data_IF_918761451854
#
_entry.id   IF_918761451854
#
_cell.length_a   1.000
_cell.length_b   1.000
_cell.length_c   1.000
_cell.angle_alpha   90.00
_cell.angle_beta   90.00
_cell.angle_gamma   90.00
#
_symmetry.space_group_name_H-M   'P 1'
#
loop_
_entity.id
_entity.type
_entity.pdbx_description
1 polymer ?
#
# COMPACT_ATOMS: atom_id res chain seq x y z
N UNK A 1 -24.19 -39.26 -44.97
CA UNK A 1 -23.60 -38.78 -45.69
C UNK A 1 -23.98 -36.99 -45.04
N UNK A 2 -24.52 -36.56 -44.22
CA UNK A 2 -24.65 -35.35 -43.81
C UNK A 2 -23.99 -35.22 -41.90
N UNK A 3 -23.82 -36.02 -41.47
CA UNK A 3 -24.06 -36.68 -40.41
C UNK A 3 -22.49 -36.52 -39.83
N UNK A 4 -21.34 -36.47 -40.44
CA UNK A 4 -20.23 -36.45 -40.37
C UNK A 4 -19.62 -34.93 -40.05
N UNK A 5 -20.27 -33.74 -40.43
CA UNK A 5 -20.46 -32.56 -40.42
C UNK A 5 -21.11 -32.20 -38.73
N UNK A 6 -22.09 -32.15 -38.69
CA UNK A 6 -22.39 -31.84 -37.44
C UNK A 6 -21.60 -32.16 -35.99
N UNK A 7 -20.75 -33.50 -36.19
CA UNK A 7 -20.32 -34.25 -35.27
C UNK A 7 -19.15 -33.21 -34.73
N UNK A 8 -18.34 -32.46 -36.41
CA UNK A 8 -16.94 -31.71 -36.33
C UNK A 8 -17.51 -30.05 -35.88
N UNK A 9 -19.03 -29.95 -35.91
CA UNK A 9 -19.07 -28.35 -35.54
C UNK A 9 -19.58 -28.16 -33.84
N UNK A 10 -19.72 -29.59 -33.49
CA UNK A 10 -20.00 -29.59 -31.76
C UNK A 10 -18.25 -29.78 -31.65
N UNK A 11 -17.51 -30.15 -31.79
CA UNK A 11 -16.16 -30.17 -31.13
C UNK A 11 -15.46 -29.02 -31.33
N UNK A 12 -15.91 -28.40 -32.14
CA UNK A 12 -15.34 -26.60 -32.40
C UNK A 12 -16.08 -25.91 -31.61
N UNK A 13 -17.02 -25.96 -30.92
CA UNK A 13 -17.93 -25.34 -30.34
C UNK A 13 -16.99 -25.58 -28.31
N UNK A 14 -17.02 -27.07 -28.51
CA UNK A 14 -16.40 -27.25 -27.30
C UNK A 14 -14.89 -26.32 -26.68
N UNK A 15 -13.99 -26.49 -28.08
CA UNK A 15 -12.63 -26.62 -27.86
C UNK A 15 -12.68 -24.61 -27.64
N UNK A 16 -13.11 -23.78 -27.69
CA UNK A 16 -13.68 -22.37 -28.05
C UNK A 16 -13.69 -22.27 -26.50
N UNK A 17 -14.87 -23.11 -25.44
CA UNK A 17 -14.99 -22.88 -24.25
C UNK A 17 -14.17 -22.74 -23.34
N UNK A 18 -13.05 -23.74 -23.82
CA UNK A 18 -11.82 -23.75 -22.61
C UNK A 18 -10.35 -23.06 -22.76
N UNK A 19 -11.42 -21.71 -23.57
CA UNK A 19 -9.80 -20.63 -23.44
C UNK A 19 -10.36 -19.50 -22.74
N UNK A 20 -11.11 -19.62 -21.98
CA UNK A 20 -11.69 -18.45 -21.07
C UNK A 20 -11.60 -18.50 -19.76
N UNK A 21 -10.21 -18.41 -19.41
CA UNK A 21 -9.65 -18.41 -17.83
C UNK A 21 -9.62 -16.64 -17.45
N UNK A 22 -10.12 -16.45 -16.07
CA UNK A 22 -10.31 -14.91 -15.81
C UNK A 22 -8.79 -15.42 -14.97
N UNK A 23 -7.80 -14.23 -15.47
CA UNK A 23 -6.33 -14.25 -14.87
C UNK A 23 -6.64 -13.34 -13.83
N UNK A 24 -6.27 -13.17 -12.70
CA UNK A 24 -6.48 -12.65 -11.65
C UNK A 24 -5.19 -11.84 -11.35
N UNK A 25 -5.04 -10.37 -11.55
CA UNK A 25 -3.64 -10.04 -11.58
C UNK A 25 -3.25 -9.20 -10.09
N UNK A 26 -2.83 -9.68 -9.13
CA UNK A 26 -2.62 -8.99 -8.11
C UNK A 26 -1.11 -8.26 -8.48
N UNK A 27 -1.90 -6.80 -8.08
CA UNK A 27 -1.19 -5.64 -8.02
C UNK A 27 -0.25 -5.34 -6.91
N UNK A 28 1.18 -5.89 -6.95
CA UNK A 28 2.11 -5.67 -6.15
C UNK A 28 2.90 -4.11 -5.55
N UNK A 29 2.99 -4.32 -4.48
CA UNK A 29 3.42 -2.67 -4.02
C UNK A 29 4.90 -2.37 -4.55
N UNK A 30 4.81 -1.08 -5.64
CA UNK A 30 6.38 -1.21 -6.35
C UNK A 30 7.29 0.53 -4.99
N UNK A 31 7.91 -0.07 -4.65
CA UNK A 31 9.12 0.93 -4.29
C UNK A 31 9.32 1.69 -5.08
N UNK A 32 9.23 3.38 -4.34
CA UNK A 32 9.50 4.66 -5.43
C UNK A 32 11.07 4.74 -5.28
N UNK A 33 11.20 5.54 -6.39
CA UNK A 33 13.19 5.86 -6.83
C UNK A 33 13.01 6.97 -6.01
N UNK A 34 14.19 7.18 -5.42
CA UNK A 34 13.83 9.03 -4.57
C UNK A 34 13.59 9.95 -5.65
N UNK A 35 14.26 9.52 -7.12
CA UNK A 35 13.61 11.19 -7.77
C UNK A 35 12.31 10.83 -7.91
N UNK A 36 11.66 9.77 -7.83
CA UNK A 36 10.16 9.74 -8.37
C UNK A 36 9.79 10.04 -7.33
N UNK A 37 9.72 10.29 -5.88
CA UNK A 37 9.59 10.65 -4.58
C UNK A 37 9.36 12.38 -4.72
N UNK A 38 10.88 12.72 -5.17
CA UNK A 38 10.63 14.20 -4.95
C UNK A 38 10.06 14.94 -5.95
N UNK A 39 9.71 13.97 -7.64
CA UNK A 39 8.48 14.79 -8.19
C UNK A 39 7.57 14.62 -8.05
N UNK A 40 6.79 13.80 -7.15
CA UNK A 40 5.49 13.75 -6.21
C UNK A 40 5.25 15.08 -5.64
N UNK A 41 6.42 15.06 -4.75
CA UNK A 41 6.26 15.89 -3.94
C UNK A 41 6.32 17.26 -4.52
N UNK A 42 6.95 17.81 -5.07
CA UNK A 42 7.04 18.88 -5.52
C UNK A 42 5.66 19.48 -6.71
N UNK A 43 5.83 18.02 -7.19
CA UNK A 43 3.94 18.37 -8.13
C UNK A 43 2.53 18.56 -7.01
N UNK A 44 2.94 18.34 -5.97
CA UNK A 44 1.56 18.44 -5.06
C UNK A 44 1.05 16.92 -4.73
N UNK A 45 1.27 15.99 -5.11
CA UNK A 45 0.47 14.83 -5.22
C UNK A 45 0.76 14.08 -3.75
N UNK A 46 1.84 14.42 -3.16
CA UNK A 46 1.92 13.38 -2.44
C UNK A 46 2.83 14.54 -0.68
N UNK A 47 2.76 14.67 0.29
CA UNK A 47 3.45 15.32 1.35
C UNK A 47 4.54 14.74 1.60
N UNK A 48 6.11 15.53 1.56
CA UNK A 48 6.92 15.71 2.18
C UNK A 48 7.29 14.58 3.07
N UNK A 49 8.45 13.93 3.29
CA UNK A 49 8.38 12.96 4.89
C UNK A 49 8.36 13.82 5.36
N UNK A 50 8.63 15.52 5.74
CA UNK A 50 9.40 15.90 6.68
C UNK A 50 7.51 16.20 6.83
N UNK A 51 6.76 16.31 5.67
CA UNK A 51 5.32 17.30 6.23
C UNK A 51 4.66 15.71 6.84
N UNK A 52 4.95 14.55 6.70
CA UNK A 52 4.02 13.39 7.02
C UNK A 52 4.66 13.20 8.58
N UNK A 53 5.54 13.41 8.58
CA UNK A 53 6.17 13.16 9.90
C UNK A 53 5.61 14.34 11.02
N UNK A 54 5.20 15.69 10.57
CA UNK A 54 4.57 16.33 10.97
C UNK A 54 2.96 15.80 11.71
N UNK A 55 2.57 15.33 10.41
CA UNK A 55 1.07 14.83 10.91
C UNK A 55 1.36 13.49 11.94
N UNK A 56 2.58 12.56 11.54
CA UNK A 56 2.47 11.60 12.49
C UNK A 56 2.70 11.69 13.80
N UNK A 57 3.79 12.86 14.39
CA UNK A 57 3.67 13.17 15.61
C UNK A 57 2.84 13.42 16.58
N UNK A 58 1.52 13.92 15.72
CA UNK A 58 0.49 13.90 16.43
C UNK A 58 -0.61 12.58 17.06
N UNK A 59 -0.10 11.17 16.49
CA UNK A 59 -0.59 10.37 16.89
C UNK A 59 0.28 8.95 16.96
N UNK A 60 1.73 9.61 17.00
CA UNK A 60 3.08 8.75 17.32
C UNK A 60 4.20 9.14 17.17
N UNK A 61 4.68 9.76 18.73
CA UNK A 61 5.65 10.06 18.91
C UNK A 61 6.84 9.37 18.73
N UNK A 62 7.87 9.69 18.11
CA UNK A 62 9.72 8.88 18.01
C UNK A 62 10.07 9.62 17.41
N UNK A 63 11.68 8.67 17.03
CA UNK A 63 12.44 9.24 16.23
C UNK A 63 12.52 8.32 15.03
N UNK A 64 12.46 8.83 13.70
CA UNK A 64 12.31 7.62 12.31
C UNK A 64 13.52 7.34 12.64
N UNK A 65 13.58 6.03 12.10
CA UNK A 65 14.28 5.29 11.44
C UNK A 65 14.50 5.16 10.35
N UNK A 66 14.21 4.88 10.05
CA UNK A 66 13.47 4.56 8.39
C UNK A 66 12.76 4.61 7.53
N UNK A 67 12.47 4.85 6.22
CA UNK A 67 11.22 5.23 5.51
C UNK A 67 11.45 4.80 4.35
N UNK A 68 9.93 4.14 3.55
CA UNK A 68 10.21 3.66 2.04
C UNK A 68 8.94 4.29 1.71
N UNK A 69 8.83 4.81 0.36
CA UNK A 69 7.40 4.87 -0.87
C UNK A 69 7.23 4.40 -1.22
N UNK A 70 6.20 3.83 -1.46
CA UNK A 70 5.42 2.52 -1.80
C UNK A 70 4.01 3.19 -2.79
N UNK A 71 4.03 2.42 -4.25
CA UNK A 71 2.91 2.82 -4.82
C UNK A 71 2.08 1.41 -5.12
N UNK A 72 0.69 1.50 -5.00
CA UNK A 72 0.00 0.06 -4.93
C UNK A 72 -1.42 0.76 -5.03
N UNK A 73 -1.81 0.00 -6.67
CA UNK A 73 -3.27 0.25 -6.95
C UNK A 73 -3.67 1.89 -6.49
N UNK A 74 -2.87 2.32 -7.36
CA UNK A 74 -3.47 3.97 -7.46
C UNK A 74 -2.86 4.99 -6.47
N UNK A 75 -2.41 4.03 -5.00
CA UNK A 75 -2.62 5.31 -3.55
C UNK A 75 -0.75 4.95 -3.84
N UNK A 76 -0.47 5.88 -2.38
CA UNK A 76 1.37 5.86 -2.26
C UNK A 76 1.04 5.96 -0.87
N UNK A 77 1.78 5.24 -0.20
CA UNK A 77 1.71 4.93 0.90
C UNK A 77 3.54 5.03 1.77
N UNK A 78 3.40 5.45 2.79
CA UNK A 78 5.10 5.76 3.26
C UNK A 78 4.89 4.32 4.78
N UNK A 79 5.66 3.53 4.28
CA UNK A 79 6.45 2.68 5.47
C UNK A 79 7.39 3.01 6.37
N UNK A 80 7.04 3.44 7.61
CA UNK A 80 7.78 4.26 8.43
C UNK A 80 8.06 3.43 9.62
N UNK A 81 9.16 3.38 10.03
CA UNK A 81 10.02 2.82 11.28
C UNK A 81 10.09 4.10 12.47
N UNK A 82 9.45 3.91 13.56
CA UNK A 82 9.50 4.64 14.56
C UNK A 82 10.45 4.42 15.89
N UNK A 83 11.10 4.95 16.12
CA UNK A 83 11.28 4.35 17.69
C UNK A 83 10.80 5.19 18.55
N UNK A 84 9.89 4.69 19.35
CA UNK A 84 9.21 5.56 20.47
C UNK A 84 9.95 5.64 21.93
N UNK A 85 9.30 6.67 22.63
CA UNK A 85 10.20 6.70 23.97
C UNK A 85 11.09 5.89 24.43
N UNK A 86 10.71 4.67 24.51
CA UNK A 86 10.80 2.97 25.48
C UNK A 86 12.08 2.20 24.48
N UNK A 87 12.44 3.10 23.38
CA UNK A 87 13.41 2.06 22.69
C UNK A 87 12.71 1.43 21.60
N UNK A 88 11.14 1.03 21.51
CA UNK A 88 10.86 -0.05 20.81
C UNK A 88 10.74 0.66 19.36
N UNK A 89 11.18 -0.20 18.45
CA UNK A 89 10.75 0.15 16.97
C UNK A 89 9.49 -0.36 16.09
N UNK A 90 8.16 0.81 16.71
CA UNK A 90 7.21 0.44 15.21
C UNK A 90 7.00 0.47 14.09
N UNK A 91 6.14 -0.10 13.39
CA UNK A 91 5.85 -0.29 12.17
C UNK A 91 4.67 0.80 11.54
N UNK A 92 4.87 1.79 10.83
CA UNK A 92 3.52 2.56 10.78
C UNK A 92 3.19 2.69 9.21
N UNK A 93 2.34 2.54 9.00
CA UNK A 93 1.72 2.14 7.45
C UNK A 93 0.44 3.58 7.05
N UNK A 94 1.36 4.49 6.22
CA UNK A 94 0.99 6.04 6.41
C UNK A 94 0.30 6.08 4.83
N UNK A 95 -0.73 7.17 4.68
CA UNK A 95 -1.28 7.51 3.47
C UNK A 95 -0.50 8.63 2.87
N UNK A 96 0.24 8.57 2.04
CA UNK A 96 1.22 9.77 1.40
C UNK A 96 0.54 11.05 1.42
N UNK A 97 -0.75 11.02 0.91
CA UNK A 97 -1.43 12.72 0.39
C UNK A 97 -1.64 12.59 1.69
N UNK A 98 -2.02 12.71 2.83
CA UNK A 98 -2.32 13.16 3.95
C UNK A 98 -1.67 13.17 5.48
N UNK A 99 -0.70 12.06 5.46
CA UNK A 99 -0.17 11.54 7.00
C UNK A 99 -0.84 11.10 7.53
N UNK A 100 -2.08 10.64 7.05
CA UNK A 100 -2.55 9.67 7.53
C UNK A 100 -2.69 7.99 8.21
N UNK A 101 -2.74 7.76 9.23
CA UNK A 101 -2.51 5.93 9.04
C UNK A 101 -3.51 5.30 8.44
N UNK A 102 -3.47 4.36 7.95
CA UNK A 102 -4.41 3.15 7.04
C UNK A 102 -5.03 2.70 8.27
N UNK A 103 -6.41 3.08 7.89
CA UNK A 103 -7.63 2.67 8.85
C UNK A 103 -7.91 1.34 8.86
N UNK A 104 -7.29 0.51 8.02
CA UNK A 104 -7.13 -1.06 7.78
C UNK A 104 -6.45 -1.55 9.07
N UNK A 105 -5.80 -0.60 9.23
CA UNK A 105 -4.38 -1.10 10.47
C UNK A 105 -4.35 -0.65 11.96
N UNK A 106 -4.75 -1.58 12.29
CA UNK A 106 -4.93 -0.69 14.11
C UNK A 106 -3.44 0.45 14.11
N UNK A 107 -3.54 1.11 14.73
CA UNK A 107 -2.05 2.20 15.34
C UNK A 107 -1.58 0.96 16.14
N UNK A 108 0.17 0.81 16.22
CA UNK A 108 0.38 0.12 17.62
C UNK A 108 0.50 0.65 19.07
N UNK A 109 -0.07 -0.40 19.95
CA UNK A 109 -0.53 0.62 21.05
C UNK A 109 0.51 1.32 21.71
N UNK A 110 1.81 0.90 21.38
CA UNK A 110 3.08 1.69 22.01
C UNK A 110 2.77 3.37 21.44
N UNK A 111 2.54 3.56 19.79
CA UNK A 111 2.14 5.11 19.85
C UNK A 111 1.09 5.32 20.91
N UNK A 112 0.24 4.85 21.36
CA UNK A 112 -0.68 5.25 22.52
C UNK A 112 0.22 5.51 23.66
N UNK A 113 0.87 4.77 24.50
CA UNK A 113 1.30 4.94 25.67
C UNK A 113 1.37 6.81 26.36
N UNK A 114 1.52 7.65 25.89
CA UNK A 114 1.92 9.02 26.29
C UNK A 114 0.56 9.42 26.79
N UNK A 115 -0.70 8.74 26.26
CA UNK A 115 -1.88 9.43 26.49
C UNK A 115 -1.98 8.25 28.40
N UNK A 116 -1.55 7.32 28.05
CA UNK A 116 -1.71 6.36 29.65
C UNK A 116 -0.47 6.98 30.53
N UNK A 117 0.49 7.52 30.18
CA UNK A 117 1.39 8.11 31.17
C UNK A 117 1.77 9.17 32.10
N UNK A 118 0.14 9.86 31.56
CA UNK A 118 -0.20 11.41 31.88
C UNK A 118 -1.16 11.52 33.13
N UNK A 119 -1.39 9.96 33.61
CA UNK A 119 -2.15 9.62 34.31
C UNK A 119 -1.51 9.50 35.64
#
# INVERSE_FOLDING_TARGET
>A
LGYTNETAVFICFFSLFALVYPTIINAEPIELEHYQVKDLVNSGQILSLNGTLAVVDQFCQGELIDAHLYQEAHKWRYDLQIKVQRGQIVNLSIDATNGQPDQSIALPSECQKNETATR
#
